data_IF_558109022594
#
_entry.id   IF_558109022594
#
_cell.length_a   1.000
_cell.length_b   1.000
_cell.length_c   1.000
_cell.angle_alpha   90.00
_cell.angle_beta   90.00
_cell.angle_gamma   90.00
#
_symmetry.space_group_name_H-M   'P 1'
#
loop_
_entity.id
_entity.type
_entity.pdbx_description
1 polymer ?
#
# COMPACT_ATOMS: atom_id res chain seq x y z
N UNK A 1 13.04 -9.56 -1.32
CA UNK A 1 13.05 -8.60 0.38
C UNK A 1 12.43 -7.38 -0.06
N UNK A 2 11.25 -6.82 0.38
CA UNK A 2 10.77 -5.53 0.37
C UNK A 2 11.81 -4.65 1.20
N UNK A 3 12.37 -3.82 0.79
CA UNK A 3 13.12 -2.76 1.59
C UNK A 3 12.61 -1.12 1.59
N UNK A 4 11.73 -0.75 0.39
CA UNK A 4 11.56 0.51 0.51
C UNK A 4 10.17 0.57 0.80
N UNK A 5 9.55 1.98 0.99
CA UNK A 5 8.19 2.48 0.73
C UNK A 5 7.50 2.06 -0.22
N UNK A 6 8.21 2.38 -1.25
CA UNK A 6 8.05 2.75 -2.69
C UNK A 6 7.87 0.82 -3.38
N UNK A 7 8.94 0.28 -2.94
CA UNK A 7 8.64 -1.44 -3.48
C UNK A 7 7.59 -1.95 -2.70
N UNK A 8 7.40 -1.65 -1.50
CA UNK A 8 5.84 -1.87 -0.39
C UNK A 8 4.56 -1.83 -1.41
N UNK A 9 4.35 -0.37 -2.13
CA UNK A 9 3.47 -0.28 -2.48
C UNK A 9 3.24 -1.32 -4.01
N UNK A 10 4.27 -1.21 -4.69
CA UNK A 10 4.96 -1.97 -5.88
C UNK A 10 4.33 -3.67 -5.65
N UNK A 11 4.75 -3.74 -4.42
CA UNK A 11 4.54 -4.97 -4.42
C UNK A 11 2.66 -5.46 -4.12
N UNK A 12 2.08 -4.34 -3.99
CA UNK A 12 0.43 -4.53 -3.62
C UNK A 12 -0.34 -4.60 -5.08
N UNK A 13 0.51 -3.99 -5.83
CA UNK A 13 -0.56 -3.46 -7.17
C UNK A 13 -1.03 -5.18 -7.46
N UNK A 14 -2.19 -5.40 -8.36
CA UNK A 14 -2.46 -6.53 -9.13
C UNK A 14 -2.40 -8.14 -8.10
N UNK A 15 -2.38 -7.94 -6.74
CA UNK A 15 -2.47 -8.58 -6.12
C UNK A 15 -4.44 -9.53 -5.77
N UNK A 16 -4.91 -9.07 -6.92
CA UNK A 16 -6.43 -9.35 -6.87
C UNK A 16 -7.23 -9.03 -5.03
N UNK A 17 -6.86 -7.99 -4.48
CA UNK A 17 -7.08 -7.73 -3.10
C UNK A 17 -8.58 -8.18 -2.94
N UNK A 18 -9.10 -8.81 -1.92
CA UNK A 18 -10.24 -8.42 -1.63
C UNK A 18 -11.16 -7.54 -0.66
N UNK A 19 -11.28 -6.51 -1.17
CA UNK A 19 -11.23 -5.37 -0.69
C UNK A 19 -12.79 -4.63 -0.93
N UNK A 20 -13.53 -3.83 0.04
CA UNK A 20 -14.77 -3.30 -0.42
C UNK A 20 -14.67 -2.07 0.60
N UNK A 21 -15.67 -1.01 -0.24
CA UNK A 21 -15.70 0.44 0.12
C UNK A 21 -16.97 1.09 -0.43
N UNK A 22 -17.63 1.15 1.21
CA UNK A 22 -19.30 1.60 0.81
C UNK A 22 -20.02 0.62 0.02
N UNK A 23 -19.76 -0.73 0.57
CA UNK A 23 -20.32 -1.49 -0.27
C UNK A 23 -20.30 -2.63 -1.88
N UNK A 24 -19.35 -1.49 -2.33
CA UNK A 24 -18.74 -1.74 -3.73
C UNK A 24 -17.23 -2.74 -3.64
N UNK A 25 -16.51 -3.75 -4.30
CA UNK A 25 -15.99 -4.30 -4.98
C UNK A 25 -14.62 -2.70 -5.14
N UNK A 26 -14.18 -2.58 -4.98
CA UNK A 26 -12.38 -1.80 -5.37
C UNK A 26 -11.45 -2.97 -6.36
N UNK A 27 -11.65 -2.70 -7.29
CA UNK A 27 -10.41 -3.63 -8.12
C UNK A 27 -9.13 -3.37 -8.05
N UNK A 28 -8.48 -1.94 -7.83
CA UNK A 28 -7.03 -1.52 -7.57
C UNK A 28 -6.94 -0.80 -6.24
N UNK A 29 -7.11 -1.28 -4.98
CA UNK A 29 -7.18 -0.14 -3.41
C UNK A 29 -6.01 0.50 -3.51
N UNK A 30 -4.81 -0.12 -4.43
CA UNK A 30 -3.78 0.75 -4.36
C UNK A 30 -3.39 2.31 -4.44
N UNK A 31 -4.26 2.27 -5.57
CA UNK A 31 -4.67 4.04 -6.15
C UNK A 31 -5.58 4.87 -5.63
N UNK A 32 -6.33 4.17 -5.16
CA UNK A 32 -7.97 4.48 -4.29
C UNK A 32 -7.75 5.80 -3.54
N UNK A 33 -8.16 7.02 -3.79
CA UNK A 33 -7.80 8.13 -3.23
C UNK A 33 -8.01 7.87 -1.44
N UNK A 34 -8.98 7.12 -1.05
CA UNK A 34 -9.28 6.89 0.53
C UNK A 34 -8.96 6.20 0.85
N UNK A 35 -7.84 5.28 0.49
CA UNK A 35 -7.05 4.11 0.70
C UNK A 35 -6.03 4.06 0.92
N UNK A 36 -5.31 5.11 -0.31
CA UNK A 36 -3.69 5.58 -0.45
C UNK A 36 -2.96 5.72 1.38
N UNK A 37 -3.76 7.16 1.39
CA UNK A 37 -3.33 7.24 2.91
C UNK A 37 -3.14 6.71 3.64
N UNK A 38 -3.47 5.39 3.86
CA UNK A 38 -3.19 4.45 5.22
C UNK A 38 -1.68 3.20 4.54
N UNK A 39 -1.92 3.21 2.80
CA UNK A 39 -1.06 2.44 2.19
C UNK A 39 0.09 3.79 2.31
N UNK A 40 0.11 4.64 2.59
CA UNK A 40 1.51 5.79 2.43
C UNK A 40 2.25 5.28 4.00
N UNK A 41 1.33 5.45 4.66
CA UNK A 41 1.33 5.34 6.28
C UNK A 41 2.05 4.61 6.68
N UNK A 42 1.75 3.37 5.89
CA UNK A 42 2.39 1.89 6.50
C UNK A 42 3.52 1.99 5.30
N UNK A 43 4.08 2.35 4.18
CA UNK A 43 5.49 2.46 3.60
C UNK A 43 6.42 3.49 3.85
N UNK A 44 5.75 4.00 4.82
CA UNK A 44 6.48 5.20 5.39
C UNK A 44 7.36 4.58 6.45
N UNK A 45 7.31 3.29 7.26
CA UNK A 45 7.59 2.75 8.02
C UNK A 45 8.74 1.97 7.64
N UNK A 46 8.93 1.40 6.16
CA UNK A 46 9.79 0.54 5.49
C UNK A 46 10.75 2.17 5.14
N UNK A 47 10.34 3.15 4.88
CA UNK A 47 11.31 3.95 4.52
C UNK A 47 12.31 4.49 5.81
N UNK A 48 11.61 4.43 6.70
CA UNK A 48 12.18 4.58 8.62
C UNK A 48 13.04 4.06 8.66
N UNK A 49 12.62 2.11 8.44
CA UNK A 49 13.77 1.25 8.59
C UNK A 49 15.07 1.26 7.82
N UNK A 50 14.95 1.78 6.19
CA UNK A 50 15.79 1.89 5.57
C UNK A 50 17.00 2.79 6.26
N UNK A 51 16.17 3.94 6.31
CA UNK A 51 16.82 5.32 6.85
C UNK A 51 18.15 4.95 8.20
N UNK A 52 17.00 4.43 8.99
CA UNK A 52 17.75 3.66 10.86
C UNK A 52 17.52 2.40 10.50
N UNK A 53 18.66 1.98 10.28
CA UNK A 53 18.81 0.43 10.65
C UNK A 53 18.33 -0.43 12.00
#
# INVERSE_FOLDING_TARGET
MIRTGEEYIQSLRGRDLEVYLFGERVPEPVDHPVIRPSINAVAATYDLAQSRP
#
